data_IF_894303209881
#
_entry.id   IF_894303209881
#
_cell.length_a   1.000
_cell.length_b   1.000
_cell.length_c   1.000
_cell.angle_alpha   90.00
_cell.angle_beta   90.00
_cell.angle_gamma   90.00
#
_symmetry.space_group_name_H-M   'P 1'
#
loop_
_entity.id
_entity.type
_entity.pdbx_description
1 polymer ?
#
# COMPACT_ATOMS: atom_id res chain seq x y z
N UNK A 1 -6.02 3.94 13.50
CA UNK A 1 -5.76 3.39 12.62
C UNK A 1 -4.17 2.85 12.64
N UNK A 2 -3.34 3.58 13.13
CA UNK A 2 -1.61 3.28 13.17
C UNK A 2 -1.52 2.92 14.73
N UNK A 3 -2.34 3.34 15.45
CA UNK A 3 -2.29 3.16 17.25
C UNK A 3 -2.81 1.13 17.10
N UNK A 4 -3.84 1.23 17.24
CA UNK A 4 -4.39 -0.23 16.81
C UNK A 4 -3.42 -1.30 15.80
N UNK A 5 -2.72 -1.04 14.94
CA UNK A 5 -2.21 -2.08 14.04
C UNK A 5 -0.80 -2.04 14.87
N UNK A 6 -0.40 -0.78 15.85
CA UNK A 6 0.61 -1.29 16.89
C UNK A 6 0.54 -2.06 17.98
N UNK A 7 -0.78 -2.26 18.16
CA UNK A 7 -1.23 -3.13 19.19
C UNK A 7 -1.02 -4.33 18.72
N UNK A 8 -2.04 -4.57 17.86
CA UNK A 8 -2.10 -6.18 17.04
C UNK A 8 -0.88 -6.91 16.45
N UNK A 9 -0.06 -5.75 16.53
CA UNK A 9 1.50 -6.11 16.03
C UNK A 9 2.05 -6.68 17.01
N UNK A 10 2.02 -6.80 18.38
CA UNK A 10 2.68 -7.91 19.46
C UNK A 10 1.87 -8.51 19.38
N UNK A 11 1.10 -9.26 18.75
CA UNK A 11 0.72 -10.46 18.77
C UNK A 11 1.42 -11.52 17.58
N UNK A 12 1.39 -12.73 17.37
CA UNK A 12 1.99 -13.25 16.81
C UNK A 12 1.43 -13.24 15.34
N UNK A 13 1.47 -12.90 14.40
CA UNK A 13 0.73 -12.39 12.75
C UNK A 13 1.45 -12.72 11.91
N UNK A 14 1.62 -14.25 11.08
CA UNK A 14 1.94 -14.89 10.52
C UNK A 14 2.12 -14.47 8.81
N UNK A 15 0.68 -13.49 8.76
CA UNK A 15 0.49 -12.93 7.07
C UNK A 15 0.58 -11.29 7.50
N UNK A 16 0.64 -10.42 6.57
CA UNK A 16 0.30 -8.88 6.46
C UNK A 16 -0.40 -8.48 5.39
N UNK A 17 -1.38 -8.59 4.93
CA UNK A 17 -2.27 -7.64 3.83
C UNK A 17 -2.53 -5.86 3.88
N UNK A 18 -1.53 -5.59 3.31
CA UNK A 18 -1.41 -3.99 3.64
C UNK A 18 -2.55 -3.20 2.40
N UNK A 19 -3.20 -3.98 2.09
CA UNK A 19 -4.39 -3.23 1.09
C UNK A 19 -5.10 -1.99 1.28
N UNK A 20 -5.01 -0.96 2.53
CA UNK A 20 -5.82 0.13 2.99
C UNK A 20 -5.32 1.12 2.11
N UNK A 21 -5.84 2.05 1.44
CA UNK A 21 -5.23 3.58 1.08
C UNK A 21 -5.26 4.25 2.59
N UNK A 22 -4.56 5.17 2.49
CA UNK A 22 -3.75 5.41 4.27
C UNK A 22 -3.51 6.89 3.12
N UNK A 23 -3.55 7.92 4.15
CA UNK A 23 -3.33 9.66 3.65
C UNK A 23 -2.08 10.27 3.71
N UNK A 24 -1.39 10.04 2.79
CA UNK A 24 0.17 10.77 2.54
C UNK A 24 0.20 12.09 3.49
N UNK A 25 -1.06 12.89 3.57
CA UNK A 25 -0.83 13.79 4.08
C UNK A 25 -1.88 14.10 5.25
N UNK A 26 -1.69 15.01 6.23
CA UNK A 26 -2.75 15.09 7.23
C UNK A 26 -2.83 16.45 8.14
N UNK A 27 -4.18 16.96 8.20
CA UNK A 27 -3.96 18.38 9.23
C UNK A 27 -3.63 18.10 10.39
N UNK A 28 -2.50 18.55 11.12
CA UNK A 28 -1.82 18.29 12.19
C UNK A 28 -2.57 19.18 13.46
N UNK A 29 -3.54 20.02 13.00
CA UNK A 29 -4.23 20.89 14.22
C UNK A 29 -5.72 20.83 13.68
N UNK A 30 -6.45 20.03 13.90
CA UNK A 30 -7.85 20.17 12.98
C UNK A 30 -8.74 20.88 14.12
N UNK A 31 -9.35 21.61 13.73
CA UNK A 31 -10.07 22.69 14.11
C UNK A 31 -11.59 21.53 14.64
N UNK A 32 -11.77 21.96 15.92
CA UNK A 32 -12.86 20.86 16.38
C UNK A 32 -14.57 21.28 15.92
N UNK A 33 -15.36 20.69 15.35
CA UNK A 33 -16.54 20.89 15.36
C UNK A 33 -16.64 21.60 13.83
N UNK A 34 -18.23 22.15 13.47
CA UNK A 34 -18.22 22.86 12.51
C UNK A 34 -17.53 24.18 12.03
N UNK A 35 -17.34 24.47 10.72
CA UNK A 35 -16.01 25.52 10.24
C UNK A 35 -17.31 26.43 9.67
N UNK A 36 -17.54 27.76 10.30
CA UNK A 36 -18.78 28.47 9.71
C UNK A 36 -18.77 29.34 8.06
N UNK A 37 -20.19 28.89 7.34
CA UNK A 37 -19.93 29.39 6.02
C UNK A 37 -20.00 30.70 6.10
N UNK A 38 -19.37 31.06 5.17
CA UNK A 38 -19.06 32.79 4.18
C UNK A 38 -18.11 33.54 5.16
N UNK A 39 -16.86 32.40 5.77
CA UNK A 39 -15.48 33.69 6.50
C UNK A 39 -14.50 33.98 5.30
N UNK A 40 -14.87 33.70 4.34
CA UNK A 40 -13.87 33.81 2.83
C UNK A 40 -12.91 32.60 2.75
N UNK A 41 -11.87 32.87 2.18
CA UNK A 41 -10.99 31.80 1.79
C UNK A 41 -10.54 31.13 3.21
N UNK A 42 -10.28 29.72 2.61
CA UNK A 42 -9.70 28.99 4.02
C UNK A 42 -8.74 28.79 3.71
N UNK A 43 -7.45 28.73 4.54
CA UNK A 43 -6.17 28.21 3.95
C UNK A 43 -6.21 27.48 5.00
N UNK A 44 -5.57 26.05 4.65
CA UNK A 44 -5.18 24.75 5.04
C UNK A 44 -4.03 24.22 5.04
N UNK A 45 -3.25 24.33 6.08
CA UNK A 45 -1.97 23.38 6.02
C UNK A 45 -2.01 21.81 6.18
N UNK A 46 -0.91 21.47 5.17
CA UNK A 46 -1.06 19.99 5.31
C UNK A 46 0.60 19.74 5.90
N UNK A 47 0.51 18.53 6.51
CA UNK A 47 1.60 17.67 7.00
C UNK A 47 1.82 16.54 6.82
N UNK A 48 3.03 15.83 6.69
CA UNK A 48 2.85 14.44 6.25
C UNK A 48 2.39 13.51 7.45
N UNK A 49 1.84 12.80 6.81
CA UNK A 49 1.27 11.80 7.83
C UNK A 49 1.97 10.51 7.72
N UNK A 50 2.08 9.48 8.51
CA UNK A 50 2.89 8.62 9.38
C UNK A 50 2.39 7.29 8.11
N UNK A 51 4.07 6.94 7.67
CA UNK A 51 4.20 5.89 6.76
C UNK A 51 3.69 4.54 7.47
N UNK A 52 2.33 3.94 7.90
CA UNK A 52 1.90 2.93 8.74
C UNK A 52 2.94 1.72 7.98
N UNK A 53 3.01 1.15 6.82
CA UNK A 53 3.99 0.39 6.25
C UNK A 53 5.00 -0.18 6.74
N UNK A 54 5.88 1.36 6.77
CA UNK A 54 7.42 1.94 7.37
C UNK A 54 7.52 1.71 8.82
N UNK A 55 6.58 2.50 9.57
CA UNK A 55 6.31 2.07 11.04
C UNK A 55 6.67 0.52 11.79
N UNK A 56 5.45 -0.57 10.30
CA UNK A 56 5.36 -1.73 11.25
C UNK A 56 6.55 -2.83 10.82
N UNK A 57 7.33 -2.15 10.20
CA UNK A 57 8.45 -2.75 9.57
C UNK A 57 9.55 -3.59 10.58
N UNK A 58 9.78 -3.04 11.61
CA UNK A 58 10.29 -3.65 12.36
C UNK A 58 9.56 -4.83 13.50
N UNK A 59 8.22 -4.14 13.60
CA UNK A 59 6.70 -4.75 14.28
C UNK A 59 6.93 -6.21 13.76
N UNK A 60 6.57 -5.98 12.70
CA UNK A 60 5.96 -7.14 11.84
C UNK A 60 7.44 -7.85 11.05
N UNK A 61 8.51 -7.93 12.03
CA UNK A 61 10.01 -8.93 10.86
C UNK A 61 9.33 -10.50 11.14
N UNK A 62 9.75 -11.26 10.57
CA UNK A 62 9.31 -12.34 10.38
C UNK A 62 8.38 -12.81 10.03
N UNK A 63 6.96 -11.90 9.55
CA UNK A 63 5.93 -12.40 9.04
C UNK A 63 5.51 -11.98 7.21
N UNK A 64 4.48 -12.78 6.65
CA UNK A 64 5.02 -12.19 5.24
C UNK A 64 3.99 -11.04 5.05
N UNK A 65 4.74 -10.29 4.54
CA UNK A 65 4.00 -8.82 4.26
C UNK A 65 3.79 -8.71 2.71
N UNK A 66 2.29 -8.14 2.64
CA UNK A 66 2.36 -7.82 1.12
C UNK A 66 1.54 -6.47 0.90
N UNK A 67 2.29 -5.92 -0.05
CA UNK A 67 1.46 -4.38 -0.04
C UNK A 67 0.49 -4.20 -1.25
N UNK A 68 0.33 -2.89 -1.33
CA UNK A 68 -0.32 -2.93 -2.45
C UNK A 68 0.42 -1.41 -2.85
N UNK A 69 0.25 -1.01 -4.67
CA UNK A 69 1.00 0.36 -4.93
C UNK A 69 0.48 1.00 -5.99
N UNK A 70 -0.64 1.78 -5.34
CA UNK A 70 -1.30 2.21 -7.14
C UNK A 70 -0.71 3.62 -7.13
N UNK A 71 -0.69 3.55 -8.74
CA UNK A 71 -0.22 4.99 -9.20
C UNK A 71 -1.09 5.20 -10.62
N UNK A 72 -0.87 6.44 -11.10
CA UNK A 72 -1.75 7.45 -12.25
C UNK A 72 -0.55 7.92 -12.44
N UNK A 73 -0.88 7.89 -14.52
CA UNK A 73 -0.05 8.69 -15.17
C UNK A 73 1.68 8.25 -15.66
N UNK A 74 1.73 7.01 -15.18
CA UNK A 74 3.25 6.10 -15.40
C UNK A 74 3.50 5.05 -15.97
N UNK A 75 4.58 4.94 -16.67
CA UNK A 75 4.75 3.66 -17.54
C UNK A 75 4.59 2.53 -16.52
N UNK A 76 4.24 1.29 -17.02
CA UNK A 76 4.43 0.18 -16.13
C UNK A 76 5.97 -0.31 -15.17
N UNK A 77 7.31 -0.15 -16.15
CA UNK A 77 8.49 -0.32 -16.26
C UNK A 77 8.41 0.93 -14.90
N UNK A 78 8.27 2.18 -14.52
CA UNK A 78 8.43 3.11 -13.70
C UNK A 78 7.26 2.47 -12.11
N UNK A 79 6.50 1.57 -12.53
CA UNK A 79 5.14 1.11 -11.53
C UNK A 79 6.25 0.10 -11.04
N UNK A 80 6.56 -0.89 -12.12
CA UNK A 80 7.61 -1.85 -11.43
C UNK A 80 8.59 -1.47 -10.04
N UNK A 81 9.34 -0.59 -10.71
CA UNK A 81 10.19 0.40 -10.14
C UNK A 81 9.92 0.85 -8.72
N UNK A 82 9.20 1.39 -8.70
CA UNK A 82 8.52 2.06 -7.76
C UNK A 82 8.04 1.33 -6.52
N UNK A 83 7.16 -0.03 -7.12
CA UNK A 83 6.65 -1.14 -5.88
C UNK A 83 8.17 -1.90 -5.15
N UNK A 84 9.18 -2.09 -6.22
CA UNK A 84 10.17 -2.38 -5.62
C UNK A 84 11.07 -1.89 -4.58
N UNK A 85 10.83 -0.57 -5.23
CA UNK A 85 11.29 0.28 -4.01
C UNK A 85 10.59 0.64 -3.10
N UNK A 86 9.43 0.45 -2.48
CA UNK A 86 8.31 0.50 -1.69
C UNK A 86 8.43 -0.95 -0.66
N UNK A 87 9.05 -2.20 -1.60
CA UNK A 87 9.76 -3.38 -1.15
C UNK A 87 10.96 -3.37 0.17
N UNK A 88 11.94 -3.02 -0.72
CA UNK A 88 13.54 -2.08 0.10
C UNK A 88 12.81 -1.75 1.54
N UNK A 89 12.33 -0.23 1.27
CA UNK A 89 11.86 0.52 2.26
C UNK A 89 11.39 -0.05 3.71
N UNK A 90 10.09 -0.63 2.66
CA UNK A 90 9.20 -0.81 4.25
C UNK A 90 9.07 -2.55 4.51
N UNK A 91 10.26 -3.21 3.83
CA UNK A 91 10.28 -4.77 4.35
C UNK A 91 9.46 -5.73 4.09
N UNK A 92 8.88 -5.01 2.86
CA UNK A 92 7.38 -5.76 2.41
C UNK A 92 8.35 -7.36 1.38
N UNK A 93 7.37 -8.40 1.98
CA UNK A 93 7.36 -9.72 0.88
C UNK A 93 7.53 -9.83 -0.37
N UNK A 94 6.62 -8.99 -0.66
CA UNK A 94 5.87 -8.67 -2.33
C UNK A 94 5.32 -7.83 -2.26
N UNK A 95 4.99 -7.12 -3.33
CA UNK A 95 3.75 -5.75 -3.72
C UNK A 95 3.06 -6.31 -5.03
N UNK A 96 1.65 -5.92 -4.81
CA UNK A 96 0.53 -5.74 -5.62
C UNK A 96 0.61 -4.33 -6.18
N UNK A 97 1.48 -4.40 -7.33
CA UNK A 97 1.49 -2.89 -8.05
C UNK A 97 0.19 -3.07 -9.45
N UNK A 98 -0.78 -1.69 -9.47
CA UNK A 98 -1.73 -1.31 -10.29
C UNK A 98 -1.78 0.06 -10.97
N UNK A 99 -1.98 -0.03 -11.75
CA UNK A 99 -2.42 1.71 -12.20
C UNK A 99 -3.81 1.82 -12.35
N UNK A 100 -4.09 3.39 -12.13
CA UNK A 100 -5.74 3.65 -11.69
C UNK A 100 -6.07 3.59 -13.60
N UNK A 101 -5.37 4.00 -14.51
CA UNK A 101 -5.65 3.93 -15.44
C UNK A 101 -6.29 2.20 -16.39
N UNK A 102 -5.82 1.34 -15.63
CA UNK A 102 -5.86 0.02 -16.59
C UNK A 102 -7.12 -0.52 -15.64
N UNK A 103 -7.49 -0.24 -14.64
CA UNK A 103 -8.64 -0.29 -13.67
C UNK A 103 -10.25 -0.51 -14.44
N UNK A 104 -10.49 -1.74 -14.51
CA UNK A 104 -11.90 -1.97 -14.79
C UNK A 104 -12.10 -1.92 -16.87
N UNK A 105 -10.77 -1.75 -17.59
CA UNK A 105 -10.47 -1.65 -18.66
C UNK A 105 -10.47 -3.13 -19.31
N UNK A 106 -11.40 -3.33 -20.33
CA UNK A 106 -10.79 -4.66 -21.05
C UNK A 106 -9.44 -4.80 -21.89
N UNK A 107 -8.89 -5.84 -21.86
CA UNK A 107 -7.51 -6.25 -22.63
C UNK A 107 -6.52 -5.65 -21.47
N UNK A 108 -6.64 -4.94 -20.58
CA UNK A 108 -5.53 -4.56 -19.58
C UNK A 108 -5.36 -5.55 -18.16
N UNK A 109 -4.32 -5.39 -17.71
CA UNK A 109 -4.05 -5.97 -16.44
C UNK A 109 -4.76 -5.51 -15.37
N UNK A 110 -5.04 -6.57 -14.21
CA UNK A 110 -5.10 -5.90 -13.18
C UNK A 110 -4.28 -5.51 -12.40
N UNK A 111 -2.92 -5.74 -12.60
CA UNK A 111 -2.09 -5.36 -12.22
C UNK A 111 -0.25 -6.01 -11.88
N UNK A 112 0.67 -6.35 -11.43
CA UNK A 112 1.90 -6.84 -11.35
C UNK A 112 2.44 -7.06 -9.87
N UNK A 113 2.47 -8.64 -9.63
CA UNK A 113 3.07 -8.62 -8.77
C UNK A 113 4.48 -8.50 -8.39
N UNK A 114 5.12 -7.98 -7.66
CA UNK A 114 6.60 -7.62 -7.94
C UNK A 114 7.09 -8.17 -6.43
N UNK A 115 8.04 -8.81 -6.94
CA UNK A 115 8.62 -9.69 -5.26
C UNK A 115 10.17 -8.45 -4.79
N UNK A 116 10.89 -9.26 -3.82
CA UNK A 116 11.89 -9.22 -2.96
C UNK A 116 12.75 -8.60 -4.15
N UNK A 117 12.91 -9.36 -5.36
CA UNK A 117 14.32 -9.42 -6.10
C UNK A 117 13.76 -8.90 -7.35
N UNK A 118 13.24 -8.15 -7.40
CA UNK A 118 12.84 -7.13 -8.50
C UNK A 118 11.77 -8.29 -9.75
N UNK A 119 11.85 -9.39 -9.18
CA UNK A 119 11.26 -10.12 -10.59
C UNK A 119 9.41 -9.71 -10.81
N UNK A 120 8.89 -9.65 -11.78
CA UNK A 120 7.49 -9.11 -11.68
C UNK A 120 6.53 -9.96 -12.57
N UNK A 121 5.41 -10.11 -12.39
CA UNK A 121 4.64 -11.43 -13.20
C UNK A 121 3.41 -10.21 -13.37
N UNK A 122 2.66 -10.12 -14.25
CA UNK A 122 1.49 -10.18 -14.79
C UNK A 122 0.07 -10.36 -14.03
N UNK A 123 -0.66 -9.82 -13.54
CA UNK A 123 -1.83 -10.66 -13.20
C UNK A 123 -3.11 -9.59 -14.00
N UNK A 124 -3.99 -10.64 -15.18
CA UNK A 124 -4.83 -10.33 -15.65
C UNK A 124 -6.03 -10.04 -15.56
N UNK A 125 -6.21 -10.89 -14.47
CA UNK A 125 -7.76 -10.97 -13.77
C UNK A 125 -7.38 -11.11 -12.04
N UNK A 126 -8.76 -10.66 -11.75
CA UNK A 126 -8.62 -11.09 -10.04
C UNK A 126 -7.77 -12.01 -9.11
N UNK A 127 -8.43 -13.30 -9.72
CA UNK A 127 -8.27 -14.63 -9.94
C UNK A 127 -7.02 -15.17 -9.86
N UNK A 128 -6.25 -14.08 -10.57
CA UNK A 128 -4.57 -14.37 -10.77
C UNK A 128 -4.04 -13.55 -9.37
N UNK A 129 -4.67 -12.42 -9.35
CA UNK A 129 -4.14 -11.54 -7.97
C UNK A 129 -3.96 -12.68 -6.63
N UNK A 130 -5.39 -13.00 -6.67
CA UNK A 130 -5.39 -13.75 -5.69
C UNK A 130 -4.93 -15.09 -5.46
N UNK A 131 -4.44 -15.58 -6.15
CA UNK A 131 -3.78 -16.62 -6.55
C UNK A 131 -2.15 -16.42 -6.17
N UNK A 132 -1.59 -15.40 -6.95
CA UNK A 132 0.02 -15.01 -6.64
C UNK A 132 -0.32 -14.33 -5.29
N UNK A 133 -0.95 -14.01 -4.87
CA UNK A 133 -0.93 -13.78 -2.80
C UNK A 133 -0.87 -15.09 -1.91
N UNK A 134 -1.75 -16.26 -2.68
CA UNK A 134 -1.57 -17.33 -2.02
C UNK A 134 -0.62 -18.38 -2.14
N UNK A 135 -0.01 -17.87 -3.48
CA UNK A 135 1.51 -18.47 -3.55
C UNK A 135 2.77 -17.54 -2.78
N UNK A 136 2.35 -16.73 -2.43
CA UNK A 136 3.54 -15.80 -1.53
C UNK A 136 3.63 -16.40 -0.02
N UNK A 137 2.33 -16.05 0.22
CA UNK A 137 1.91 -16.74 1.32
C UNK A 137 2.48 -18.29 1.98
N UNK A 138 2.14 -19.22 0.72
CA UNK A 138 2.72 -20.08 1.04
C UNK A 138 4.19 -20.79 0.63
N UNK A 139 5.07 -20.20 0.10
CA UNK A 139 6.44 -19.86 -0.22
C UNK A 139 7.09 -19.06 0.85
N UNK A 140 5.97 -18.71 1.71
CA UNK A 140 7.01 -18.27 3.04
C UNK A 140 6.42 -18.15 4.53
N UNK A 141 5.95 -19.38 4.69
CA UNK A 141 5.82 -20.27 5.92
C UNK A 141 6.94 -21.11 5.95
#
# INVERSE_FOLDING_TARGET
>A
MLKELKTISKDKIDVWIHSAAVLDYVIPDPVEGKIASLQGALDIQLAEGAKHIQELKQKCAGSTRIGFKLESGIKQKDLVHRAHAQIQKSGMTATIANRIEDYGKDGKPRGWLVDRHGAHFVLETESDMCDAIRSVIENNR
#
